data_IF_437716818272
#
_entry.id   IF_437716818272
#
_cell.length_a   1.000
_cell.length_b   1.000
_cell.length_c   1.000
_cell.angle_alpha   90.00
_cell.angle_beta   90.00
_cell.angle_gamma   90.00
#
_symmetry.space_group_name_H-M   'P 1'
#
loop_
_entity.id
_entity.type
_entity.pdbx_description
1 polymer ?
#
# COMPACT_ATOMS: atom_id res chain seq x y z
N UNK A 1 -3.97 -5.50 13.75
CA UNK A 1 -3.92 -4.22 12.78
C UNK A 1 -3.30 -5.02 11.83
N UNK A 2 -3.56 -4.53 10.80
CA UNK A 2 -3.42 -5.48 9.19
C UNK A 2 -2.55 -4.33 8.45
N UNK A 3 -0.76 -4.31 7.80
CA UNK A 3 -0.53 -3.56 7.29
C UNK A 3 -0.91 -3.45 5.37
N UNK A 4 -1.76 -2.56 4.91
CA UNK A 4 -1.93 -2.93 3.25
C UNK A 4 -0.52 -1.74 2.76
N UNK A 5 -0.40 -2.46 1.40
CA UNK A 5 0.15 -1.68 0.67
C UNK A 5 -0.84 -0.70 -0.27
N UNK A 6 -0.80 0.18 -1.04
CA UNK A 6 -1.96 0.78 -1.72
C UNK A 6 -2.26 -0.05 -2.70
N UNK A 7 -1.76 -1.04 -3.53
CA UNK A 7 -2.77 -2.09 -4.46
C UNK A 7 -4.19 -2.78 -3.76
N UNK A 8 -3.86 -2.72 -2.47
CA UNK A 8 -4.68 -3.35 -1.52
C UNK A 8 -6.03 -2.19 -0.90
N UNK A 9 -5.53 -0.84 -0.74
CA UNK A 9 -6.08 -0.08 0.01
C UNK A 9 -6.96 0.62 -1.11
N UNK A 10 -6.65 0.24 -2.85
CA UNK A 10 -7.34 0.71 -4.21
C UNK A 10 -8.59 0.00 -4.12
N UNK A 11 -8.55 -1.25 -3.44
CA UNK A 11 -9.40 -2.45 -3.98
C UNK A 11 -10.64 -2.42 -2.91
N UNK A 12 -10.21 -1.77 -2.11
CA UNK A 12 -11.55 -1.11 -0.96
C UNK A 12 -12.72 -0.06 -1.55
N UNK A 13 -12.50 1.33 -2.30
CA UNK A 13 -13.10 1.78 -2.90
C UNK A 13 -13.44 1.43 -4.55
N UNK A 14 -12.40 0.81 -5.38
CA UNK A 14 -12.89 0.12 -6.23
C UNK A 14 -12.63 -1.43 -6.95
N UNK A 15 -13.55 -1.50 -7.90
CA UNK A 15 -13.93 -3.42 -8.19
C UNK A 15 -13.04 -4.20 -9.00
N UNK A 16 -11.58 -3.92 -8.91
CA UNK A 16 -10.76 -4.65 -9.29
C UNK A 16 -10.89 -6.16 -8.52
N UNK A 17 -10.17 -6.82 -9.91
CA UNK A 17 -10.13 -8.04 -9.50
C UNK A 17 -9.46 -8.58 -7.99
N UNK A 18 -10.16 -9.23 -7.13
CA UNK A 18 -9.62 -9.99 -5.92
C UNK A 18 -10.36 -8.51 -5.02
N UNK A 19 -11.05 -7.99 -4.87
CA UNK A 19 -11.56 -6.90 -4.44
C UNK A 19 -12.45 -7.31 -2.91
N UNK A 20 -13.25 -8.59 -3.57
CA UNK A 20 -14.30 -9.28 -2.54
C UNK A 20 -13.29 -9.76 -1.33
N UNK A 21 -11.99 -10.16 -1.68
CA UNK A 21 -11.04 -10.83 -0.58
C UNK A 21 -10.29 -10.00 0.13
N UNK A 22 -10.15 -9.01 -0.55
CA UNK A 22 -9.60 -7.62 0.27
C UNK A 22 -10.44 -7.28 1.13
N UNK A 23 -11.75 -6.81 1.01
CA UNK A 23 -12.27 -5.97 1.68
C UNK A 23 -12.68 -6.85 3.00
N UNK A 24 -12.85 -8.22 2.84
CA UNK A 24 -13.37 -9.42 3.60
C UNK A 24 -11.93 -9.13 4.63
N UNK A 25 -10.96 -8.89 4.21
CA UNK A 25 -9.71 -9.15 4.89
C UNK A 25 -9.71 -7.78 5.76
N UNK A 26 -9.81 -6.25 5.26
CA UNK A 26 -9.75 -5.13 5.65
C UNK A 26 -10.95 -4.92 6.82
N UNK A 27 -12.16 -5.84 6.79
CA UNK A 27 -13.21 -6.15 7.89
C UNK A 27 -12.59 -6.73 9.23
N UNK A 28 -11.40 -7.62 9.25
CA UNK A 28 -11.32 -8.41 10.45
C UNK A 28 -10.28 -7.68 11.27
N UNK A 29 -9.79 -7.00 11.44
CA UNK A 29 -9.27 -5.49 11.97
C UNK A 29 -8.34 -4.20 11.37
N UNK A 30 -8.34 -3.48 12.50
CA UNK A 30 -7.87 -2.23 11.36
C UNK A 30 -6.95 -2.14 10.91
N UNK A 31 -6.74 -0.89 9.93
CA UNK A 31 -5.40 -0.88 8.72
C UNK A 31 -4.40 0.01 8.93
N UNK A 32 -3.50 -0.18 8.19
CA UNK A 32 -2.04 0.71 8.41
C UNK A 32 -1.68 0.66 7.18
N UNK A 33 -1.34 1.54 6.87
CA UNK A 33 -0.51 2.31 5.70
C UNK A 33 0.86 2.92 5.70
N UNK A 34 2.04 3.18 4.69
CA UNK A 34 2.59 4.15 4.79
C UNK A 34 1.90 5.55 4.35
N UNK A 35 1.91 6.94 5.09
CA UNK A 35 1.28 7.61 4.62
C UNK A 35 1.48 8.33 3.02
N UNK A 36 2.54 7.90 2.74
CA UNK A 36 2.33 8.30 0.86
C UNK A 36 1.78 7.33 0.01
N UNK A 37 1.01 6.36 0.97
CA UNK A 37 -0.07 6.05 0.12
C UNK A 37 -1.04 6.57 -0.34
N UNK A 38 -1.52 7.92 0.23
CA UNK A 38 -2.77 8.27 -0.07
C UNK A 38 -2.34 9.21 -1.07
N UNK A 39 -1.22 9.77 -1.63
CA UNK A 39 -0.39 10.15 -2.97
C UNK A 39 -0.84 9.01 -4.30
N UNK A 40 -0.35 7.59 -3.51
CA UNK A 40 -0.07 6.55 -4.59
C UNK A 40 -2.35 6.27 -4.75
N UNK A 41 -2.99 6.37 -3.88
CA UNK A 41 -4.32 5.59 -4.06
C UNK A 41 -4.75 6.74 -5.26
N UNK A 42 -4.50 8.26 -4.91
CA UNK A 42 -5.51 9.19 -5.82
C UNK A 42 -4.54 9.12 -7.19
N UNK A 43 -3.15 8.79 -7.42
CA UNK A 43 -2.77 8.71 -8.89
C UNK A 43 -3.00 7.29 -9.26
N UNK A 44 -3.91 5.99 -8.40
CA UNK A 44 -4.14 4.97 -9.11
C UNK A 44 -5.73 5.18 -9.91
N UNK A 45 -6.24 6.11 -8.96
CA UNK A 45 -7.44 6.44 -9.56
C UNK A 45 -7.49 7.36 -10.76
N UNK A 46 -6.75 8.20 -10.63
CA UNK A 46 -5.85 9.26 -11.92
C UNK A 46 -5.95 8.14 -13.00
N UNK A 47 -5.33 7.42 -12.89
CA UNK A 47 -4.35 6.29 -14.14
C UNK A 47 -6.08 5.68 -14.83
N UNK A 48 -7.04 5.70 -13.93
CA UNK A 48 -8.11 4.95 -14.32
C UNK A 48 -8.83 5.76 -14.70
N UNK A 49 -9.33 7.19 -14.83
CA UNK A 49 -9.89 8.28 -15.44
C UNK A 49 -9.03 8.21 -16.71
N UNK A 50 -7.58 8.76 -16.57
CA UNK A 50 -7.01 8.87 -17.89
C UNK A 50 -7.05 7.70 -18.65
N UNK A 51 -7.16 6.33 -18.33
CA UNK A 51 -7.26 4.88 -19.34
C UNK A 51 -8.88 5.04 -19.48
N UNK A 52 -9.62 5.82 -19.41
CA UNK A 52 -10.96 5.70 -19.90
C UNK A 52 -11.92 4.48 -19.18
N UNK A 53 -11.00 4.26 -17.77
CA UNK A 53 -11.88 2.80 -17.01
C UNK A 53 -13.07 3.57 -16.02
N UNK A 54 -12.66 4.83 -15.41
CA UNK A 54 -13.87 5.78 -15.08
C UNK A 54 -14.48 6.81 -15.60
N UNK A 55 -15.32 7.13 -15.36
CA UNK A 55 -15.96 8.94 -15.61
C UNK A 55 -15.59 9.94 -14.62
N UNK A 56 -15.25 11.45 -15.29
CA UNK A 56 -14.98 12.04 -14.54
C UNK A 56 -15.95 12.26 -12.96
N UNK A 57 -17.11 12.33 -13.33
CA UNK A 57 -18.27 12.06 -11.83
C UNK A 57 -17.79 11.35 -11.21
N UNK A 58 -17.25 9.84 -11.58
CA UNK A 58 -16.66 8.59 -10.21
C UNK A 58 -15.62 8.68 -9.54
N UNK A 59 -14.50 9.13 -10.36
CA UNK A 59 -13.60 9.81 -10.21
C UNK A 59 -13.75 11.12 -9.00
N UNK A 60 -14.51 11.64 -9.05
CA UNK A 60 -14.76 12.81 -7.98
C UNK A 60 -14.90 12.11 -6.40
N UNK A 61 -15.91 11.53 -6.82
CA UNK A 61 -16.74 10.19 -6.02
C UNK A 61 -15.53 9.73 -5.47
N UNK A 62 -14.81 9.16 -5.45
CA UNK A 62 -13.74 8.02 -5.07
C UNK A 62 -12.89 9.13 -4.30
N UNK A 63 -12.50 10.22 -5.08
CA UNK A 63 -11.30 10.76 -4.15
C UNK A 63 -12.33 11.32 -2.97
N UNK A 64 -13.24 12.03 -3.37
CA UNK A 64 -14.26 12.26 -2.08
C UNK A 64 -14.11 11.19 -0.94
N UNK A 65 -14.60 10.16 -1.48
CA UNK A 65 -14.51 8.77 -0.33
C UNK A 65 -12.98 9.27 0.65
N UNK A 66 -12.12 9.03 -0.25
CA UNK A 66 -10.92 8.97 -0.03
C UNK A 66 -10.47 10.03 1.59
N UNK A 67 -10.84 11.12 0.83
CA UNK A 67 -10.91 12.33 1.63
C UNK A 67 -11.42 12.05 2.76
N UNK A 68 -12.97 11.82 3.15
CA UNK A 68 -13.81 11.54 4.34
C UNK A 68 -13.10 10.79 4.87
N UNK A 69 -12.73 9.06 4.21
CA UNK A 69 -11.76 8.20 5.33
C UNK A 69 -10.85 8.64 5.78
N UNK A 70 -9.70 9.66 5.07
CA UNK A 70 -8.71 10.35 5.99
C UNK A 70 -9.16 10.93 7.12
N UNK A 71 -9.99 12.18 6.68
CA UNK A 71 -10.35 12.69 8.03
C UNK A 71 -11.03 12.23 9.38
N UNK A 72 -11.73 11.12 8.63
CA UNK A 72 -12.32 9.87 9.85
C UNK A 72 -11.30 9.35 10.55
N UNK A 73 -10.23 9.36 10.36
CA UNK A 73 -9.29 8.69 10.94
C UNK A 73 -9.27 6.82 10.40
N UNK A 74 -10.21 6.95 9.28
CA UNK A 74 -10.33 4.85 8.92
C UNK A 74 -9.25 4.30 9.06
N UNK A 75 -8.13 5.10 9.11
CA UNK A 75 -6.60 4.31 8.16
C UNK A 75 -5.58 5.01 9.11
N UNK A 76 -4.83 4.25 9.79
CA UNK A 76 -3.40 4.30 10.48
C UNK A 76 -2.21 4.52 9.32
N UNK A 77 -2.29 6.41 9.05
CA UNK A 77 -1.33 6.54 8.00
C UNK A 77 -0.14 6.47 9.13
N UNK A 78 1.43 6.18 8.50
CA UNK A 78 2.40 5.84 9.27
C UNK A 78 3.15 7.21 8.38
N UNK A 79 3.94 7.98 9.40
CA UNK A 79 4.76 9.34 8.29
C UNK A 79 6.11 8.62 8.30
N UNK A 80 6.39 9.02 7.28
CA UNK A 80 7.63 8.65 6.83
C UNK A 80 9.05 9.31 7.83
N UNK A 81 10.02 8.25 8.56
CA UNK A 81 10.52 9.31 9.33
C UNK A 81 12.36 8.82 8.64
N UNK A 82 13.20 9.44 9.64
CA UNK A 82 14.67 9.10 9.54
C UNK A 82 15.24 7.64 9.12
N UNK A 83 14.69 7.04 10.14
CA UNK A 83 14.72 5.51 10.55
C UNK A 83 14.60 4.52 9.29
N UNK A 84 13.51 4.95 9.14
CA UNK A 84 12.72 4.54 7.74
C UNK A 84 13.44 4.51 6.38
N UNK A 85 13.90 6.01 6.12
CA UNK A 85 14.69 6.13 5.21
C UNK A 85 16.42 5.46 5.67
N UNK A 86 16.73 5.67 6.36
CA UNK A 86 17.87 4.23 6.66
C UNK A 86 18.40 2.77 6.54
N UNK A 87 16.81 2.53 7.00
CA UNK A 87 16.20 0.96 6.49
C UNK A 87 16.05 0.51 5.00
N UNK A 88 15.73 1.59 4.60
CA UNK A 88 15.78 1.72 2.75
C UNK A 88 17.67 1.75 2.17
N UNK A 89 18.61 2.59 3.14
CA UNK A 89 19.71 2.40 2.29
C UNK A 89 20.35 1.14 2.54
N UNK A 90 20.02 1.19 3.92
CA UNK A 90 20.24 -0.23 4.77
C UNK A 90 19.90 -1.93 3.77
N UNK A 91 18.87 -2.15 3.79
CA UNK A 91 18.25 -2.86 3.01
C UNK A 91 19.19 -3.22 1.27
N UNK A 92 18.89 -1.71 0.58
CA UNK A 92 19.80 -1.31 -0.46
C UNK A 92 21.18 -2.33 -0.81
N UNK A 93 21.57 -1.84 0.42
CA UNK A 93 23.14 -2.05 0.62
C UNK A 93 23.18 -3.73 0.12
N UNK A 94 22.60 -4.64 0.34
CA UNK A 94 22.08 -5.95 0.69
C UNK A 94 21.59 -6.43 -0.07
N UNK A 95 20.73 -5.43 -1.02
CA UNK A 95 19.42 -6.29 -1.94
C UNK A 95 20.08 -7.25 -2.97
N UNK A 96 20.03 -8.59 -3.82
CA UNK A 96 20.93 -9.15 -4.63
C UNK A 96 20.21 -8.21 -5.82
N UNK A 97 21.27 -7.88 -6.78
CA UNK A 97 20.65 -7.17 -8.02
C UNK A 97 20.05 -7.83 -8.74
N UNK A 98 19.52 -9.26 -8.80
CA UNK A 98 18.33 -9.89 -9.65
C UNK A 98 16.41 -9.39 -8.58
N UNK A 99 16.59 -8.83 -7.48
CA UNK A 99 15.85 -8.28 -6.72
C UNK A 99 15.43 -6.87 -7.38
N UNK A 100 13.89 -7.05 -7.89
CA UNK A 100 13.85 -5.72 -8.45
C UNK A 100 12.69 -4.85 -7.21
N UNK A 101 12.88 -3.76 -6.99
CA UNK A 101 12.30 -3.01 -5.70
C UNK A 101 11.99 -1.85 -5.96
N UNK A 102 11.08 -0.94 -6.86
CA UNK A 102 11.00 0.66 -6.69
C UNK A 102 11.11 1.04 -4.87
N UNK A 103 11.47 2.37 -5.37
CA UNK A 103 11.56 3.37 -4.08
C UNK A 103 10.61 3.81 -3.62
N UNK A 104 9.04 3.29 -3.70
CA UNK A 104 7.86 3.89 -3.04
C UNK A 104 7.15 2.41 -2.54
N UNK A 105 7.77 1.08 -3.35
CA UNK A 105 7.25 -0.23 -2.26
C UNK A 105 8.42 -0.66 -1.31
N UNK A 106 9.52 0.19 -1.57
CA UNK A 106 10.59 0.38 -0.25
C UNK A 106 10.57 0.89 0.92
N UNK A 107 9.69 2.05 0.42
CA UNK A 107 8.81 3.00 1.41
C UNK A 107 7.91 1.91 2.26
N UNK A 108 7.05 0.98 1.84
CA UNK A 108 5.91 0.59 2.37
C UNK A 108 6.31 -0.66 2.95
N UNK A 109 7.26 -1.23 3.01
CA UNK A 109 8.33 -2.55 3.22
C UNK A 109 9.05 -1.68 4.75
N UNK A 110 9.65 -0.54 4.25
CA UNK A 110 10.69 -0.35 5.70
C UNK A 110 9.79 0.39 6.57
N UNK A 111 8.49 0.70 6.16
CA UNK A 111 7.54 1.34 7.16
C UNK A 111 6.52 0.13 8.06
N UNK A 112 6.40 -0.40 6.95
CA UNK A 112 6.30 -1.65 7.85
C UNK A 112 6.95 -2.23 9.03
N UNK A 113 7.90 -2.72 8.43
CA UNK A 113 8.91 -3.33 9.72
C UNK A 113 9.45 -2.17 10.74
N UNK A 114 9.74 -1.13 10.33
CA UNK A 114 10.03 -0.44 11.95
C UNK A 114 8.47 0.19 12.74
N UNK A 115 7.86 -0.09 12.13
CA UNK A 115 6.31 0.09 12.65
C UNK A 115 5.94 -1.68 13.32
N UNK A 116 6.84 -2.42 13.39
CA UNK A 116 6.91 -3.65 14.33
C UNK A 116 5.51 -4.43 13.20
N UNK A 117 5.03 -4.36 11.78
CA UNK A 117 4.47 -5.84 11.33
C UNK A 117 5.19 -6.98 11.05
N UNK A 118 5.00 -7.83 11.25
CA UNK A 118 5.37 -8.84 10.97
C UNK A 118 5.16 -9.65 9.04
N UNK A 119 3.90 -9.01 8.76
CA UNK A 119 3.44 -9.14 6.89
C UNK A 119 2.64 -7.87 6.72
N UNK A 120 3.62 -7.69 5.66
CA UNK A 120 2.76 -6.93 4.24
C UNK A 120 1.49 -7.65 3.54
N UNK A 121 0.82 -7.29 3.32
CA UNK A 121 -0.34 -7.78 2.51
C UNK A 121 -0.20 -6.79 1.09
N UNK A 122 -0.16 -7.08 0.01
CA UNK A 122 -0.32 -6.65 -1.26
C UNK A 122 -0.57 -7.70 -1.97
N UNK A 123 -0.58 -6.96 -3.92
CA UNK A 123 -0.91 -7.74 -5.07
C UNK A 123 0.35 -7.57 -5.81
N UNK A 124 1.43 -6.65 -5.45
CA UNK A 124 2.19 -6.64 -6.37
C UNK A 124 3.17 -7.88 -6.08
N UNK A 125 3.79 -8.29 -7.33
CA UNK A 125 4.86 -9.57 -6.80
C UNK A 125 6.43 -8.75 -6.54
N UNK A 126 6.78 -7.90 -7.16
CA UNK A 126 8.20 -7.04 -6.58
C UNK A 126 8.19 -6.80 -5.63
N UNK A 127 6.76 -6.17 -4.59
CA UNK A 127 7.43 -6.28 -3.27
C UNK A 127 6.93 -7.39 -2.41
N UNK A 128 6.31 -8.13 -2.62
CA UNK A 128 6.02 -9.63 -2.16
C UNK A 128 7.08 -10.29 -1.96
N UNK A 129 8.31 -9.91 -2.83
CA UNK A 129 9.15 -11.09 -3.50
C UNK A 129 10.61 -10.65 -2.51
N UNK A 130 10.13 -8.84 -2.46
CA UNK A 130 11.79 -8.28 -1.77
C UNK A 130 10.98 -8.22 -0.52
N UNK A 131 9.91 -8.58 0.30
CA UNK A 131 9.73 -8.58 1.63
C UNK A 131 10.16 -8.64 2.87
N UNK A 132 11.12 -9.85 2.65
CA UNK A 132 12.11 -10.84 3.02
C UNK A 132 13.04 -9.80 3.13
N UNK A 133 13.69 -9.25 2.60
CA UNK A 133 14.86 -8.52 3.00
C UNK A 133 14.60 -7.64 3.76
N UNK A 134 13.70 -7.33 3.99
CA UNK A 134 13.01 -6.00 5.36
C UNK A 134 12.84 -7.05 6.58
N UNK A 135 12.80 -8.19 6.73
CA UNK A 135 12.35 -9.19 7.92
C UNK A 135 10.72 -9.51 7.60
N UNK A 136 10.09 -8.97 6.95
CA UNK A 136 8.70 -8.89 6.39
C UNK A 136 8.32 -10.53 5.90
N UNK A 137 7.04 -10.86 5.97
CA UNK A 137 6.28 -12.13 5.04
C UNK A 137 5.20 -11.33 4.05
N UNK A 138 5.63 -11.20 2.90
CA UNK A 138 4.67 -10.98 2.01
C UNK A 138 3.38 -11.89 1.78
N UNK A 139 1.85 -11.28 2.01
CA UNK A 139 0.99 -11.98 1.43
C UNK A 139 -0.35 -11.39 0.59
N UNK A 140 -0.32 -12.23 0.32
CA UNK A 140 -1.47 -11.80 -0.82
C UNK A 140 -2.76 -12.81 -0.43
N UNK A 141 -3.83 -12.29 -1.01
CA UNK A 141 -5.18 -13.13 -0.50
C UNK A 141 -6.45 -13.59 -1.87
N UNK A 142 -5.53 -12.43 -3.01
CA UNK A 142 -6.02 -12.42 -4.47
C UNK A 142 -5.73 -13.95 -5.75
#
# INVERSE_FOLDING_TARGET
MIYFDTSYLVRLYYQDPGAEAVRALAASDHLACAAHGQAEMVAAFHRKLRDGAIRPASYAVLIGQVEAHIKAGAFRWIPQSAEILFRIRKAYEKLPASVFLRAADAVHLATAAESGFREVYSNDLHLLSAAKHFGLVGKNVI
#
